data_IF_335880018099
#
_entry.id   IF_335880018099
#
_cell.length_a   1.000
_cell.length_b   1.000
_cell.length_c   1.000
_cell.angle_alpha   90.00
_cell.angle_beta   90.00
_cell.angle_gamma   90.00
#
_symmetry.space_group_name_H-M   'P 1'
#
loop_
_entity.id
_entity.type
_entity.pdbx_description
1 polymer ?
#
# COMPACT_ATOMS: atom_id res chain seq x y z
N UNK A 1 0.40 14.58 6.12
CA UNK A 1 -0.51 14.59 5.00
C UNK A 1 -0.10 14.39 3.62
N UNK A 2 0.23 15.47 3.13
CA UNK A 2 0.79 15.44 1.79
C UNK A 2 2.22 14.79 1.36
N UNK A 3 2.98 14.73 2.34
CA UNK A 3 4.38 13.69 2.12
C UNK A 3 3.59 12.31 2.20
N UNK A 4 2.67 11.82 3.47
CA UNK A 4 2.09 10.60 3.48
C UNK A 4 1.54 10.27 2.30
N UNK A 5 0.93 11.18 1.43
CA UNK A 5 0.34 10.50 0.30
C UNK A 5 1.53 10.49 -0.90
N UNK A 6 2.36 11.30 -1.01
CA UNK A 6 3.26 11.03 -2.31
C UNK A 6 4.28 9.49 -1.56
N UNK A 7 4.61 9.39 -0.51
CA UNK A 7 4.88 8.03 -0.06
C UNK A 7 4.09 6.86 -0.51
N UNK A 8 2.99 6.77 -0.14
CA UNK A 8 2.08 5.80 -0.40
C UNK A 8 1.92 5.40 -2.22
N UNK A 9 1.91 6.88 -2.90
CA UNK A 9 1.65 6.99 -4.18
C UNK A 9 3.85 5.94 -4.94
N UNK A 10 4.58 6.99 -4.32
CA UNK A 10 6.02 6.11 -4.90
C UNK A 10 5.82 4.58 -4.20
N UNK A 11 5.02 4.55 -3.08
CA UNK A 11 5.09 2.76 -2.91
C UNK A 11 4.28 2.06 -3.58
N UNK A 12 3.19 2.14 -4.27
CA UNK A 12 2.05 1.08 -5.14
C UNK A 12 3.25 1.71 -6.72
N UNK A 13 4.12 2.62 -7.04
CA UNK A 13 4.50 2.84 -8.50
C UNK A 13 5.93 1.51 -8.30
N UNK A 14 6.66 1.58 -7.38
CA UNK A 14 7.94 0.68 -6.47
C UNK A 14 7.16 -0.75 -6.95
N UNK A 15 5.57 -0.98 -6.13
CA UNK A 15 5.08 -2.40 -6.35
C UNK A 15 4.90 -2.71 -7.48
N UNK A 16 4.18 -1.94 -9.01
CA UNK A 16 3.73 -2.21 -9.59
C UNK A 16 5.09 -2.23 -10.51
N UNK A 17 6.59 -2.21 -10.46
CA UNK A 17 7.70 -1.86 -10.97
C UNK A 17 8.37 -3.35 -11.06
N UNK A 18 8.06 -4.36 -9.33
CA UNK A 18 8.45 -5.36 -8.46
C UNK A 18 7.68 -6.21 -9.38
N UNK A 19 6.13 -5.85 -9.70
CA UNK A 19 5.09 -7.04 -10.34
C UNK A 19 6.06 -7.32 -11.79
N UNK A 20 5.98 -6.26 -12.52
CA UNK A 20 6.78 -6.57 -14.24
C UNK A 20 8.51 -7.41 -14.10
N UNK A 21 9.02 -7.15 -13.24
CA UNK A 21 10.20 -7.82 -13.03
C UNK A 21 10.00 -9.22 -12.24
N UNK A 22 9.23 -9.57 -11.51
CA UNK A 22 8.86 -10.87 -11.04
C UNK A 22 8.15 -11.50 -12.46
N UNK A 23 7.54 -10.94 -13.29
CA UNK A 23 6.46 -11.30 -14.08
C UNK A 23 8.14 -11.80 -15.34
N UNK A 24 9.25 -10.87 -15.53
CA UNK A 24 10.17 -11.15 -16.66
C UNK A 24 10.63 -12.56 -16.06
N UNK A 25 10.98 -12.36 -14.90
CA UNK A 25 12.37 -13.91 -14.64
C UNK A 25 11.04 -14.83 -14.74
N UNK A 26 10.23 -15.09 -14.62
CA UNK A 26 9.10 -16.05 -14.80
C UNK A 26 9.09 -16.63 -16.15
N UNK A 27 9.47 -15.88 -16.98
CA UNK A 27 9.20 -16.24 -18.66
C UNK A 27 10.21 -17.37 -18.95
N UNK A 28 9.91 -18.67 -18.72
CA UNK A 28 10.33 -20.11 -19.01
C UNK A 28 10.57 -21.09 -17.94
N UNK A 29 9.90 -20.34 -16.37
CA UNK A 29 9.45 -21.13 -15.24
C UNK A 29 8.00 -21.45 -15.07
N UNK A 30 7.95 -22.84 -14.51
CA UNK A 30 6.50 -23.00 -14.20
C UNK A 30 5.88 -21.85 -12.61
N UNK A 31 4.66 -21.35 -13.31
CA UNK A 31 4.47 -20.72 -11.61
C UNK A 31 4.48 -21.37 -10.35
N UNK A 32 4.83 -21.13 -9.52
CA UNK A 32 5.15 -21.99 -8.28
C UNK A 32 4.24 -21.28 -7.39
N UNK A 33 3.35 -22.04 -6.58
CA UNK A 33 2.52 -21.49 -5.68
C UNK A 33 3.25 -20.19 -4.44
N UNK A 34 4.05 -20.01 -4.18
CA UNK A 34 4.88 -18.84 -3.57
C UNK A 34 4.46 -17.64 -4.65
N UNK A 35 5.34 -17.71 -5.67
CA UNK A 35 4.40 -16.44 -6.50
C UNK A 35 3.13 -16.13 -6.60
N UNK A 36 2.28 -17.19 -6.68
CA UNK A 36 0.91 -17.17 -6.78
C UNK A 36 0.46 -16.37 -5.25
N UNK A 37 0.77 -16.73 -4.32
CA UNK A 37 0.75 -15.86 -3.08
C UNK A 37 1.05 -14.43 -2.74
N UNK A 38 1.78 -14.19 -2.97
CA UNK A 38 3.28 -12.86 -3.48
C UNK A 38 2.26 -12.07 -4.01
N UNK A 39 1.73 -12.33 -5.51
CA UNK A 39 0.84 -11.70 -6.38
C UNK A 39 -0.67 -11.48 -5.35
N UNK A 40 -1.40 -12.35 -5.44
CA UNK A 40 -2.30 -12.12 -4.04
C UNK A 40 -2.45 -11.70 -3.10
N UNK A 41 -1.39 -11.47 -2.26
CA UNK A 41 -1.01 -11.16 -0.82
C UNK A 41 -0.79 -9.10 -1.47
N UNK A 42 0.31 -8.98 -2.21
CA UNK A 42 1.07 -8.01 -2.55
C UNK A 42 -0.50 -7.67 -3.12
N UNK A 43 -1.25 -7.38 -4.07
CA UNK A 43 -2.39 -7.03 -5.34
C UNK A 43 -3.56 -5.95 -3.88
N UNK A 44 -3.71 -7.11 -3.05
CA UNK A 44 -4.73 -7.46 -1.85
C UNK A 44 -4.52 -6.16 -0.62
N UNK A 45 -3.06 -6.17 -0.94
CA UNK A 45 -2.05 -4.95 0.58
C UNK A 45 -2.76 -3.92 -0.58
N UNK A 46 -2.14 -3.70 -1.70
CA UNK A 46 -2.19 -2.81 -2.45
C UNK A 46 -3.33 -1.64 -2.17
N UNK A 47 -4.68 -2.62 -2.72
CA UNK A 47 -6.07 -2.43 -2.91
C UNK A 47 -6.07 -1.31 -2.03
N UNK A 48 -5.83 -2.62 -0.89
CA UNK A 48 -6.11 -1.48 1.16
C UNK A 48 -5.11 -0.04 0.80
N UNK A 49 -4.38 0.00 0.73
CA UNK A 49 -3.24 1.14 0.83
C UNK A 49 -3.85 2.54 -0.44
N UNK A 50 -4.87 1.79 -1.46
CA UNK A 50 -5.17 2.62 -2.46
C UNK A 50 -6.41 3.47 -1.62
N UNK A 51 -7.07 2.53 -0.92
CA UNK A 51 -8.18 2.82 -0.23
C UNK A 51 -7.71 3.97 0.92
N UNK A 52 -6.49 3.78 1.61
CA UNK A 52 -6.29 5.03 2.30
C UNK A 52 -5.79 6.10 2.04
N UNK A 53 -5.18 5.82 0.78
CA UNK A 53 -4.56 6.95 0.00
C UNK A 53 -6.32 7.86 -0.22
N UNK A 54 -7.29 7.22 -0.60
CA UNK A 54 -8.28 8.12 -1.19
C UNK A 54 -8.35 8.96 -0.12
N UNK A 55 -8.92 7.79 1.51
CA UNK A 55 -8.96 8.94 2.51
C UNK A 55 -8.01 10.24 3.11
N UNK A 56 -6.96 9.46 2.88
CA UNK A 56 -6.10 11.12 3.14
C UNK A 56 -6.22 12.04 2.60
N UNK A 57 -6.39 11.45 0.90
CA UNK A 57 -6.76 13.18 0.42
C UNK A 57 -7.86 13.48 0.22
N UNK A 58 -9.13 12.88 0.99
CA UNK A 58 -10.56 13.55 1.31
C UNK A 58 -10.43 14.30 2.56
N UNK A 59 -9.26 13.66 3.54
CA UNK A 59 -9.12 14.39 4.91
C UNK A 59 -8.06 16.01 4.67
N UNK A 60 -7.28 15.62 3.11
CA UNK A 60 -6.77 17.16 2.93
C UNK A 60 -6.87 17.88 2.54
N UNK A 61 -8.16 17.79 1.26
CA UNK A 61 -9.26 18.41 0.71
C UNK A 61 -10.10 19.05 1.59
N UNK A 62 -11.00 18.56 2.80
CA UNK A 62 -11.12 19.11 4.09
C UNK A 62 -10.66 19.56 4.44
N UNK A 63 -9.22 19.62 5.18
CA UNK A 63 -8.51 20.48 5.55
C UNK A 63 -7.80 21.69 4.85
N UNK A 64 -7.66 21.83 3.90
CA UNK A 64 -7.30 23.09 2.92
C UNK A 64 -8.74 23.72 2.53
N UNK A 65 -9.66 22.96 1.92
CA UNK A 65 -10.79 23.51 1.25
C UNK A 65 -12.16 24.12 2.34
N UNK A 66 -12.29 23.08 2.76
CA UNK A 66 -13.84 22.87 3.96
C UNK A 66 -13.16 23.85 5.12
N UNK A 67 -12.53 24.39 5.54
CA UNK A 67 -12.12 24.74 6.79
C UNK A 67 -12.37 23.48 7.81
N UNK A 68 -12.94 22.39 7.95
CA UNK A 68 -13.95 21.33 8.87
C UNK A 68 -12.54 20.37 8.81
N UNK A 69 -11.59 20.05 10.24
CA UNK A 69 -11.02 19.20 10.41
C UNK A 69 -11.15 18.52 11.46
N UNK A 70 -12.17 17.03 11.45
CA UNK A 70 -12.45 16.04 12.65
C UNK A 70 -11.23 15.48 13.06
N UNK A 71 -10.92 15.79 14.36
CA UNK A 71 -9.32 15.55 14.64
C UNK A 71 -9.87 13.66 15.34
N UNK A 72 -10.72 13.22 15.09
CA UNK A 72 -11.06 11.68 15.33
C UNK A 72 -10.88 11.13 14.15
N UNK A 73 -11.31 11.75 12.80
CA UNK A 73 -10.79 11.35 11.55
C UNK A 73 -9.62 11.20 11.11
N UNK A 74 -9.11 11.89 12.09
CA UNK A 74 -7.37 12.53 11.15
C UNK A 74 -6.96 10.87 12.17
N UNK A 75 -7.19 10.71 13.65
CA UNK A 75 -6.70 9.57 14.38
C UNK A 75 -6.94 8.42 13.90
N UNK A 76 -8.49 7.94 13.15
CA UNK A 76 -8.82 7.07 12.38
C UNK A 76 -8.03 6.81 11.32
N UNK A 77 -7.21 7.66 10.73
CA UNK A 77 -6.42 7.39 9.30
C UNK A 77 -5.08 7.72 9.59
N UNK A 78 -4.92 7.68 10.49
CA UNK A 78 -3.09 7.54 11.23
C UNK A 78 -3.03 5.95 11.29
N UNK A 79 -4.43 5.30 12.21
CA UNK A 79 -4.25 4.11 12.75
C UNK A 79 -4.05 3.14 11.82
N UNK A 80 -5.24 3.62 10.99
CA UNK A 80 -5.28 2.72 9.66
C UNK A 80 -4.18 2.62 9.29
N UNK A 81 -3.35 3.78 8.66
CA UNK A 81 -2.32 4.14 7.86
C UNK A 81 -1.39 3.00 8.68
N UNK A 82 -0.64 3.35 10.29
CA UNK A 82 0.19 2.58 10.68
C UNK A 82 -0.09 1.23 10.53
N UNK A 83 -1.45 0.90 10.70
CA UNK A 83 -1.56 -0.90 10.94
C UNK A 83 -1.26 -1.18 9.66
N UNK A 84 -1.55 -1.02 8.54
CA UNK A 84 -1.17 -1.31 7.04
C UNK A 84 -0.05 -1.23 6.72
N UNK A 85 1.11 -0.05 7.26
CA UNK A 85 2.35 -0.50 7.20
C UNK A 85 2.98 -1.09 7.99
N UNK A 86 2.95 -1.55 9.08
CA UNK A 86 3.35 -2.74 10.15
C UNK A 86 2.68 -4.08 9.72
N UNK A 87 1.67 -4.07 9.06
CA UNK A 87 1.28 -5.25 8.56
C UNK A 87 1.71 -5.58 7.32
N UNK A 88 2.41 -4.96 6.32
CA UNK A 88 3.53 -5.43 4.88
C UNK A 88 4.55 -5.26 5.22
N UNK A 89 5.27 -4.42 6.43
CA UNK A 89 7.05 -4.92 6.55
C UNK A 89 6.84 -6.38 7.70
N UNK A 90 5.63 -6.52 8.10
CA UNK A 90 5.20 -8.39 8.17
C UNK A 90 5.57 -9.44 7.52
N UNK A 91 4.51 -8.83 6.52
CA UNK A 91 4.37 -9.62 5.23
C UNK A 91 5.50 -9.65 3.88
N UNK A 92 5.97 -8.73 4.01
CA UNK A 92 7.56 -8.59 3.70
C UNK A 92 8.92 -9.55 4.16
N UNK A 93 8.83 -9.34 5.60
CA UNK A 93 9.77 -10.33 6.23
C UNK A 93 9.35 -11.49 5.95
N UNK A 94 8.21 -11.84 6.19
CA UNK A 94 7.79 -13.79 5.62
C UNK A 94 8.50 -13.89 4.42
N UNK A 95 7.78 -13.05 3.46
CA UNK A 95 8.48 -13.25 2.10
C UNK A 95 9.86 -13.14 1.65
N UNK A 96 10.58 -12.58 2.29
CA UNK A 96 12.22 -12.25 2.20
C UNK A 96 12.82 -13.52 2.78
N UNK A 97 12.22 -14.02 3.56
CA UNK A 97 13.04 -15.03 4.41
C UNK A 97 12.77 -16.53 3.96
N UNK A 98 11.82 -16.32 2.63
CA UNK A 98 11.81 -17.95 1.80
C UNK A 98 12.67 -17.24 0.73
#
# INVERSE_FOLDING_TARGET
MLLTLMLGALFLALQLGSWGEVARQLQGAPAHFFTAMFYVISATHGLHLLGGLVFVAILLYQAQVAGRVNVQSVELGATYWHFLGILWAALFGVMLIK
#
